data_IF_241053338134
#
_entry.id   IF_241053338134
#
_cell.length_a   1.000
_cell.length_b   1.000
_cell.length_c   1.000
_cell.angle_alpha   90.00
_cell.angle_beta   90.00
_cell.angle_gamma   90.00
#
_symmetry.space_group_name_H-M   'P 1'
#
loop_
_entity.id
_entity.type
_entity.pdbx_description
1 polymer ?
#
# COMPACT_ATOMS: atom_id res chain seq x y z
N UNK A 1 -19.07 -6.57 3.56
CA UNK A 1 -19.45 -5.76 3.34
C UNK A 1 -18.52 -4.27 2.96
N UNK A 2 -18.17 -3.95 2.09
CA UNK A 2 -17.02 -2.85 2.24
C UNK A 2 -17.14 -1.80 1.21
N UNK A 3 -16.78 -0.42 1.17
CA UNK A 3 -17.04 0.63 0.69
C UNK A 3 -15.83 1.48 -0.09
N UNK A 4 -15.17 0.97 -0.78
CA UNK A 4 -13.73 1.31 -1.73
C UNK A 4 -14.05 2.20 -2.83
N UNK A 5 -12.86 3.07 -2.92
CA UNK A 5 -12.62 4.20 -3.81
C UNK A 5 -11.78 3.43 -5.00
N UNK A 6 -13.00 3.62 -6.10
CA UNK A 6 -12.14 3.26 -7.85
C UNK A 6 -10.99 4.16 -7.78
N UNK A 7 -10.21 3.12 -9.25
CA UNK A 7 -9.52 4.33 -9.56
C UNK A 7 -9.45 5.77 -9.98
N UNK A 8 -10.66 5.67 -10.17
CA UNK A 8 -11.24 7.11 -10.76
C UNK A 8 -11.58 7.97 -9.69
N UNK A 9 -12.06 7.62 -8.39
CA UNK A 9 -12.11 8.47 -7.09
C UNK A 9 -13.39 8.62 -6.81
N UNK A 10 -14.24 7.02 -7.27
CA UNK A 10 -16.00 7.37 -7.09
C UNK A 10 -15.83 6.11 -6.14
N UNK A 11 -16.85 6.38 -5.28
CA UNK A 11 -17.21 4.96 -4.12
C UNK A 11 -17.84 4.11 -4.90
N UNK A 12 -17.19 2.47 -4.02
CA UNK A 12 -18.03 1.16 -5.01
C UNK A 12 -18.51 0.40 -3.79
N UNK A 13 -19.30 -0.18 -3.61
CA UNK A 13 -19.84 -1.13 -2.85
C UNK A 13 -19.29 -2.22 -2.93
N UNK A 14 -18.97 -3.33 -2.25
CA UNK A 14 -18.56 -4.56 -2.34
C UNK A 14 -19.33 -5.57 -1.69
N UNK A 15 -20.00 -6.63 -2.39
CA UNK A 15 -21.62 -7.18 -1.34
C UNK A 15 -21.81 -8.78 -1.99
N UNK A 16 -21.14 -9.46 -1.26
CA UNK A 16 -21.42 -10.82 -1.49
C UNK A 16 -20.65 -11.41 -2.94
N UNK A 17 -19.42 -10.61 -3.28
CA UNK A 17 -19.01 -11.18 -4.27
C UNK A 17 -19.86 -10.16 -5.69
N UNK A 18 -20.21 -9.37 -5.24
CA UNK A 18 -20.93 -8.30 -6.33
C UNK A 18 -20.27 -6.86 -6.12
N UNK A 19 -20.06 -6.13 -7.25
CA UNK A 19 -19.39 -4.39 -6.97
C UNK A 19 -20.88 -3.67 -7.69
N UNK A 20 -20.84 -2.68 -6.91
CA UNK A 20 -21.95 -1.73 -7.05
C UNK A 20 -21.67 -0.31 -7.20
N UNK A 21 -22.17 0.21 -8.27
CA UNK A 21 -22.00 2.20 -8.37
C UNK A 21 -22.76 2.74 -7.85
N UNK A 22 -22.87 4.24 -6.93
CA UNK A 22 -23.89 4.82 -6.49
C UNK A 22 -24.55 5.03 -7.91
N UNK A 23 -26.21 4.49 -8.05
CA UNK A 23 -27.00 5.16 -9.14
C UNK A 23 -27.68 6.64 -9.00
N UNK A 24 -27.62 7.63 -8.12
CA UNK A 24 -28.03 8.57 -7.82
C UNK A 24 -27.13 9.65 -6.74
N UNK A 25 -27.02 10.41 -6.75
CA UNK A 25 -26.12 11.63 -5.94
C UNK A 25 -26.49 11.24 -4.49
N UNK A 26 -28.07 10.86 -4.27
CA UNK A 26 -29.19 11.07 -2.93
C UNK A 26 -28.59 10.08 -2.16
N UNK A 27 -27.51 8.99 -2.35
CA UNK A 27 -26.14 8.32 -1.73
C UNK A 27 -26.75 7.20 -1.37
N UNK A 28 -28.19 6.39 -1.42
CA UNK A 28 -29.08 5.73 -0.62
C UNK A 28 -29.42 4.65 -1.67
N UNK A 29 -28.90 4.61 -3.00
CA UNK A 29 -29.23 3.19 -3.81
C UNK A 29 -27.61 3.47 -4.63
N UNK A 30 -27.54 1.56 -4.72
CA UNK A 30 -26.55 1.30 -5.72
C UNK A 30 -26.86 0.38 -6.75
N UNK A 31 -26.19 0.74 -7.75
CA UNK A 31 -26.39 -0.47 -9.07
C UNK A 31 -25.92 -1.26 -9.10
N UNK A 32 -25.71 -2.56 -9.41
CA UNK A 32 -24.91 -2.87 -10.10
C UNK A 32 -23.63 -2.45 -10.99
N UNK A 33 -22.75 -2.43 -11.20
CA UNK A 33 -21.81 -2.49 -11.91
C UNK A 33 -21.71 -2.74 -13.48
N UNK A 34 -21.80 -3.78 -13.25
CA UNK A 34 -22.10 -4.78 -14.82
C UNK A 34 -23.56 -4.03 -15.63
N UNK A 35 -23.18 -3.75 -16.78
CA UNK A 35 -23.97 -2.69 -17.63
C UNK A 35 -25.50 -3.54 -17.76
N UNK A 36 -25.07 -4.46 -18.15
CA UNK A 36 -26.04 -5.70 -19.03
C UNK A 36 -27.28 -6.31 -17.53
N UNK A 37 -26.90 -5.54 -15.87
CA UNK A 37 -27.35 -6.26 -14.23
C UNK A 37 -27.99 -4.84 -14.38
N UNK A 38 -29.63 -5.56 -13.95
CA UNK A 38 -30.52 -4.94 -13.31
C UNK A 38 -30.51 -4.76 -11.69
N UNK A 39 -29.63 -5.35 -11.37
CA UNK A 39 -29.12 -5.67 -9.73
C UNK A 39 -29.14 -4.41 -9.05
N UNK A 40 -29.81 -4.23 -8.00
CA UNK A 40 -29.68 -3.19 -7.04
C UNK A 40 -29.79 -3.26 -5.71
N UNK A 41 -28.83 -2.45 -4.77
CA UNK A 41 -28.90 -2.41 -3.60
C UNK A 41 -29.29 -0.86 -2.62
N UNK A 42 -30.28 -1.21 -1.85
CA UNK A 42 -30.59 0.24 -0.93
C UNK A 42 -29.95 -0.14 0.38
N UNK A 43 -28.62 0.68 0.68
CA UNK A 43 -28.01 1.02 1.77
C UNK A 43 -28.01 2.08 2.08
N UNK A 44 -28.32 2.50 3.60
CA UNK A 44 -28.45 4.02 4.64
C UNK A 44 -26.93 4.52 4.60
N UNK A 45 -26.17 3.48 5.10
CA UNK A 45 -24.72 3.84 5.77
C UNK A 45 -24.55 2.54 6.70
N UNK A 46 -25.39 2.02 7.45
CA UNK A 46 -25.19 1.08 8.39
C UNK A 46 -26.10 -0.01 7.95
N UNK A 47 -27.23 -0.10 7.30
CA UNK A 47 -27.89 -1.86 7.03
C UNK A 47 -28.36 -1.88 5.06
N UNK A 48 -28.03 -2.75 4.57
CA UNK A 48 -28.65 -3.10 3.27
C UNK A 48 -30.16 -3.88 3.40
N UNK A 49 -31.21 -2.99 2.79
CA UNK A 49 -32.90 -2.94 2.96
C UNK A 49 -33.27 -4.04 2.00
N UNK A 50 -32.68 -3.89 0.92
CA UNK A 50 -33.06 -4.29 -0.56
C UNK A 50 -32.35 -5.32 -1.18
N UNK A 51 -31.84 -6.22 -2.00
CA UNK A 51 -30.93 -6.68 -2.47
C UNK A 51 -32.19 -7.26 -4.06
N UNK A 52 -32.03 -6.78 -4.91
CA UNK A 52 -32.55 -7.48 -6.13
C UNK A 52 -31.55 -8.46 -6.71
N UNK A 53 -32.31 -9.85 -7.66
CA UNK A 53 -31.37 -10.60 -8.00
C UNK A 53 -30.81 -9.65 -9.31
N UNK A 54 -29.59 -10.59 -9.23
CA UNK A 54 -28.17 -10.26 -10.24
C UNK A 54 -28.86 -11.24 -11.55
N UNK A 55 -28.37 -11.00 -12.96
CA UNK A 55 -28.86 -12.05 -14.17
C UNK A 55 -27.06 -12.34 -14.36
N UNK A 56 -26.53 -12.59 -13.39
CA UNK A 56 -24.70 -13.42 -13.49
C UNK A 56 -24.27 -13.72 -11.99
N UNK A 57 -23.72 -14.80 -12.11
CA UNK A 57 -22.80 -14.87 -11.03
C UNK A 57 -22.14 -13.59 -10.12
N UNK A 58 -21.71 -14.10 -8.53
CA UNK A 58 -20.95 -13.24 -8.08
C UNK A 58 -19.26 -14.02 -8.67
N UNK A 59 -18.87 -12.61 -8.53
CA UNK A 59 -17.27 -12.37 -9.11
C UNK A 59 -16.30 -12.03 -7.81
N UNK A 60 -16.25 -13.01 -6.83
CA UNK A 60 -15.25 -12.74 -5.34
C UNK A 60 -14.21 -12.06 -5.80
N UNK A 61 -13.31 -12.79 -6.78
CA UNK A 61 -11.84 -12.07 -6.66
C UNK A 61 -11.73 -10.61 -7.30
N UNK A 62 -12.52 -10.31 -8.36
CA UNK A 62 -13.09 -8.72 -8.51
C UNK A 62 -12.95 -7.92 -7.52
N UNK A 63 -14.30 -8.53 -6.72
CA UNK A 63 -14.17 -7.39 -5.28
C UNK A 63 -12.59 -7.40 -4.07
N UNK A 64 -12.24 -8.27 -3.74
CA UNK A 64 -10.79 -8.81 -3.24
C UNK A 64 -10.35 -7.66 -4.29
N UNK A 65 -9.65 -8.00 -5.20
CA UNK A 65 -8.81 -6.98 -6.19
C UNK A 65 -9.29 -5.34 -6.30
N UNK A 66 -10.46 -5.12 -6.08
CA UNK A 66 -11.04 -3.66 -5.70
C UNK A 66 -10.24 -3.29 -4.44
N UNK A 67 -10.68 -3.69 -3.76
CA UNK A 67 -10.81 -3.76 -2.45
C UNK A 67 -8.89 -3.46 -2.13
N UNK A 68 -8.08 -4.47 -2.10
CA UNK A 68 -6.68 -4.40 -2.33
C UNK A 68 -6.00 -2.82 -3.37
N UNK A 69 -6.65 -2.99 -4.62
CA UNK A 69 -6.45 -1.89 -5.44
C UNK A 69 -6.53 -0.84 -4.27
N UNK A 70 -7.82 -0.08 -3.69
CA UNK A 70 -7.85 0.86 -3.33
C UNK A 70 -7.72 0.92 -1.87
N UNK A 71 -7.33 0.20 -0.71
CA UNK A 71 -6.41 0.36 0.07
C UNK A 71 -4.98 0.52 -0.05
N UNK A 72 -4.33 0.16 -1.39
CA UNK A 72 -2.80 0.65 -1.48
C UNK A 72 -3.03 1.89 -2.38
N UNK A 73 -4.15 2.01 -2.85
CA UNK A 73 -3.88 3.69 -3.28
C UNK A 73 -4.38 4.44 -1.87
N UNK A 74 -4.97 4.02 -1.20
CA UNK A 74 -5.36 4.92 -0.27
C UNK A 74 -4.00 5.26 0.47
N UNK A 75 -3.37 4.36 1.21
CA UNK A 75 -2.13 3.99 1.47
C UNK A 75 -1.06 4.83 0.87
N UNK A 76 -0.76 4.91 -0.58
CA UNK A 76 0.07 5.76 -1.66
C UNK A 76 -0.37 7.02 -1.65
N UNK A 77 -1.16 7.71 -0.68
CA UNK A 77 -1.49 8.71 -1.37
C UNK A 77 -1.52 9.13 0.53
N UNK A 78 -1.64 8.55 1.49
CA UNK A 78 -1.18 8.97 3.08
C UNK A 78 -0.05 8.95 3.70
N UNK A 79 0.75 8.24 3.46
CA UNK A 79 2.03 7.56 3.72
C UNK A 79 2.90 7.94 2.48
N UNK A 80 4.35 7.81 3.31
CA UNK A 80 5.20 8.36 2.12
C UNK A 80 6.35 7.26 2.07
N UNK A 81 5.40 5.53 2.62
CA UNK A 81 6.62 4.69 2.47
C UNK A 81 7.00 4.21 1.13
N UNK A 82 8.08 3.11 1.59
CA UNK A 82 8.55 2.58 0.32
C UNK A 82 6.84 1.77 -0.20
N UNK A 83 7.37 1.51 -1.69
CA UNK A 83 5.93 1.04 -2.30
C UNK A 83 5.86 -0.60 -2.14
N UNK A 84 7.34 -1.17 -1.61
CA UNK A 84 7.47 -2.57 -1.33
C UNK A 84 6.54 -3.07 0.24
N UNK A 85 7.57 -1.45 0.95
CA UNK A 85 6.26 -1.92 2.46
C UNK A 85 4.35 -1.91 2.20
N UNK A 86 4.39 -0.73 1.51
CA UNK A 86 2.37 0.02 1.29
C UNK A 86 2.63 -2.29 0.80
N UNK A 87 2.81 -2.24 -0.11
CA UNK A 87 2.26 -3.98 -1.30
C UNK A 87 2.46 -4.82 0.34
N UNK A 88 3.37 -5.26 0.94
CA UNK A 88 3.20 -5.86 2.01
C UNK A 88 2.46 -5.68 2.92
N UNK A 89 1.90 -4.84 3.69
CA UNK A 89 1.02 -4.74 4.27
C UNK A 89 -0.16 -4.71 4.03
N UNK A 90 -0.80 -4.22 2.75
CA UNK A 90 -1.73 -4.54 2.52
C UNK A 90 -1.92 -5.98 2.31
N UNK A 91 -1.10 -6.46 1.26
CA UNK A 91 -1.36 -8.51 1.27
C UNK A 91 -1.32 -8.81 2.42
N UNK A 92 -0.46 -8.22 3.46
CA UNK A 92 -0.87 -9.24 5.04
C UNK A 92 -2.44 -9.27 5.33
N UNK A 93 -2.85 -8.25 5.05
CA UNK A 93 -4.78 -8.12 4.84
C UNK A 93 -5.30 -8.45 4.16
N UNK A 94 -4.91 -9.39 3.40
CA UNK A 94 -5.75 -10.34 2.24
C UNK A 94 -5.35 -11.31 2.83
N UNK A 95 -6.67 -12.70 2.72
CA UNK A 95 -7.05 -14.01 2.97
C UNK A 95 -5.90 -14.86 1.84
N UNK A 96 -5.30 -15.85 2.50
CA UNK A 96 -3.56 -16.41 2.14
C UNK A 96 -4.53 -16.96 0.54
N UNK A 97 -5.85 -17.98 0.46
CA UNK A 97 -6.02 -18.45 -0.63
C UNK A 97 -6.77 -17.41 -1.60
N UNK A 98 -7.05 -15.79 -1.26
CA UNK A 98 -7.22 -15.00 -2.22
C UNK A 98 -6.19 -14.25 -2.42
N UNK A 99 -4.93 -14.84 -2.71
CA UNK A 99 -3.73 -14.31 -2.90
C UNK A 99 -3.71 -14.26 -4.64
N UNK A 100 -4.40 -14.90 -5.40
CA UNK A 100 -4.26 -14.77 -6.76
C UNK A 100 -5.20 -13.77 -7.46
N UNK A 101 -6.17 -13.39 -6.72
CA UNK A 101 -6.61 -12.22 -7.19
C UNK A 101 -6.52 -10.59 -7.33
N UNK A 102 -5.05 -10.63 -6.33
CA UNK A 102 -4.19 -9.67 -6.20
C UNK A 102 -3.13 -9.04 -7.45
N UNK A 103 -3.32 -7.53 -7.36
CA UNK A 103 -2.55 -7.33 -8.12
C UNK A 103 -0.61 -7.88 -7.99
N UNK A 104 0.28 -7.98 -9.56
CA UNK A 104 1.29 -8.45 -9.01
C UNK A 104 1.94 -7.09 -8.47
N UNK A 105 3.44 -7.23 -7.38
CA UNK A 105 4.16 -6.41 -7.40
C UNK A 105 4.30 -4.71 -8.16
N UNK A 106 4.88 -5.37 -9.38
CA UNK A 106 5.29 -4.25 -10.38
C UNK A 106 4.14 -3.14 -10.77
N UNK A 107 2.87 -3.85 -10.64
CA UNK A 107 1.27 -3.57 -10.94
C UNK A 107 1.37 -2.55 -10.01
N UNK A 108 1.74 -2.73 -8.69
CA UNK A 108 1.55 -2.58 -7.68
C UNK A 108 1.99 -0.91 -7.14
N UNK A 109 3.19 -1.44 -7.68
CA UNK A 109 4.36 0.02 -7.18
C UNK A 109 4.34 0.57 -8.62
N UNK A 110 4.22 0.52 -9.37
CA UNK A 110 3.83 1.72 -10.76
C UNK A 110 2.60 2.16 -10.36
N UNK A 111 1.74 1.77 -9.91
CA UNK A 111 0.28 2.82 -9.52
C UNK A 111 0.79 3.51 -8.59
N UNK A 112 1.48 3.05 -7.20
CA UNK A 112 1.54 3.70 -5.94
C UNK A 112 1.99 5.16 -6.32
N UNK A 113 3.69 4.84 -7.68
CA UNK A 113 4.78 6.00 -8.32
C UNK A 113 3.83 6.78 -9.00
N UNK A 114 2.84 6.53 -9.94
CA UNK A 114 1.87 7.50 -10.35
C UNK A 114 0.65 8.20 -9.71
N UNK A 115 0.62 7.65 -8.45
CA UNK A 115 -0.39 8.13 -7.62
C UNK A 115 0.18 9.53 -6.78
N UNK A 116 1.44 8.97 -6.15
CA UNK A 116 2.64 9.75 -5.50
C UNK A 116 2.73 11.30 -6.67
N UNK A 117 3.32 11.37 -7.66
CA UNK A 117 3.58 11.91 -8.97
C UNK A 117 2.52 12.96 -8.74
N UNK A 118 1.09 12.46 -9.44
CA UNK A 118 -0.36 13.22 -9.48
C UNK A 118 -0.19 13.70 -8.57
N UNK A 119 -0.41 12.97 -7.15
CA UNK A 119 -0.73 14.16 -6.19
C UNK A 119 0.09 15.22 -5.37
N UNK A 120 1.26 15.27 -6.34
CA UNK A 120 2.62 15.86 -5.11
C UNK A 120 3.05 15.48 -4.24
N UNK A 121 3.00 14.34 -4.18
CA UNK A 121 3.70 13.26 -2.74
C UNK A 121 4.74 13.12 -3.47
N UNK A 122 6.03 13.86 -3.36
CA UNK A 122 7.47 13.48 -3.43
C UNK A 122 7.61 13.25 -1.96
N UNK A 123 8.41 12.36 -1.54
CA UNK A 123 9.04 12.43 0.07
C UNK A 123 9.76 13.67 -0.76
N UNK A 124 9.79 14.37 0.34
CA UNK A 124 10.64 15.62 -0.02
C UNK A 124 12.08 14.93 -0.07
N UNK A 125 12.91 15.12 -1.49
CA UNK A 125 14.30 14.89 -1.28
C UNK A 125 15.39 15.56 -0.38
N UNK A 126 15.81 15.25 0.39
CA UNK A 126 16.72 16.18 1.25
C UNK A 126 17.77 16.72 0.56
N UNK A 127 17.87 18.19 0.24
CA UNK A 127 19.10 18.45 -0.68
C UNK A 127 20.18 18.56 0.20
N UNK A 128 20.03 18.71 1.59
CA UNK A 128 21.35 19.04 2.72
C UNK A 128 21.45 18.29 3.65
N UNK A 129 22.17 17.36 4.59
CA UNK A 129 22.49 16.68 5.40
C UNK A 129 21.77 16.71 6.70
N UNK A 130 21.32 18.23 6.90
CA UNK A 130 20.42 18.51 8.04
C UNK A 130 18.78 18.23 7.96
N UNK A 131 18.39 17.98 6.83
CA UNK A 131 17.03 17.78 6.23
C UNK A 131 16.48 16.53 6.34
N UNK A 132 17.65 15.51 6.60
CA UNK A 132 17.61 13.96 6.91
C UNK A 132 17.32 13.65 8.40
N UNK A 133 15.86 13.13 8.25
CA UNK A 133 15.24 13.11 9.57
C UNK A 133 14.68 11.43 9.62
N UNK A 134 15.45 10.47 10.62
CA UNK A 134 14.92 9.36 10.55
C UNK A 134 13.98 9.34 11.56
N UNK A 135 12.83 8.82 11.55
CA UNK A 135 11.81 8.25 12.00
C UNK A 135 11.70 7.71 13.37
N UNK A 136 11.62 7.89 14.24
CA UNK A 136 11.77 6.46 15.39
C UNK A 136 11.38 4.99 14.88
N UNK A 137 10.28 5.36 14.24
CA UNK A 137 9.97 3.90 13.62
C UNK A 137 11.01 3.23 12.76
N UNK A 138 11.45 4.15 11.92
CA UNK A 138 12.66 3.30 11.13
C UNK A 138 13.85 2.80 11.76
N UNK A 139 14.19 3.77 13.11
CA UNK A 139 15.38 2.93 14.03
C UNK A 139 15.12 1.51 14.84
N UNK A 140 14.11 0.74 14.46
CA UNK A 140 14.32 -0.43 14.83
C UNK A 140 13.47 -1.12 13.40
N UNK A 141 13.84 -2.61 14.20
CA UNK A 141 13.25 -3.27 12.96
C UNK A 141 12.07 -4.05 12.89
N UNK A 142 11.35 -4.09 12.26
CA UNK A 142 10.12 -4.67 12.70
C UNK A 142 9.64 -6.01 13.71
N UNK A 143 11.53 -6.80 13.90
CA UNK A 143 11.42 -7.22 15.41
C UNK A 143 10.96 -6.88 16.72
N UNK A 144 11.73 -5.55 16.09
CA UNK A 144 12.35 -4.36 17.95
C UNK A 144 12.76 -4.38 18.17
N UNK A 145 13.95 -5.01 17.37
CA UNK A 145 15.62 -4.47 17.87
C UNK A 145 15.76 -3.48 16.82
N UNK A 146 17.07 -3.15 17.61
CA UNK A 146 17.95 -1.71 17.03
C UNK A 146 18.34 -2.03 15.91
N UNK A 147 18.24 -0.84 14.72
CA UNK A 147 18.27 -0.86 13.80
C UNK A 147 19.70 0.37 13.12
N UNK A 148 19.55 1.64 13.63
CA UNK A 148 19.93 2.54 13.50
C UNK A 148 20.92 2.46 14.63
N UNK A 149 22.39 2.28 13.99
CA UNK A 149 23.48 1.85 15.56
C UNK A 149 24.07 3.11 15.75
N UNK A 150 24.28 4.19 14.43
CA UNK A 150 25.24 5.44 14.78
C UNK A 150 24.54 6.41 13.87
N UNK A 151 24.77 7.55 13.84
CA UNK A 151 24.46 8.42 13.27
C UNK A 151 25.15 10.01 14.04
N UNK A 152 25.38 10.62 13.11
CA UNK A 152 26.58 11.69 13.76
C UNK A 152 25.99 13.15 13.74
N UNK A 153 24.50 12.89 12.63
CA UNK A 153 23.86 14.18 12.59
C UNK A 153 24.77 15.38 11.97
N UNK A 154 26.06 15.36 11.70
CA UNK A 154 27.19 15.96 11.19
C UNK A 154 26.21 16.89 9.79
N UNK A 155 26.48 18.32 9.78
CA UNK A 155 26.10 18.89 8.44
C UNK A 155 26.65 19.15 6.91
N UNK A 156 27.60 18.15 7.06
CA UNK A 156 28.57 18.21 6.25
C UNK A 156 28.98 16.95 5.61
N UNK A 157 29.21 15.95 6.64
CA UNK A 157 30.00 14.95 6.72
C UNK A 157 28.63 14.13 7.52
N UNK A 158 27.86 13.79 7.55
CA UNK A 158 27.03 12.87 8.34
C UNK A 158 27.43 11.57 7.87
N UNK A 159 27.47 10.43 8.49
CA UNK A 159 27.75 9.08 8.86
C UNK A 159 26.49 8.38 9.39
N UNK A 160 26.30 7.86 8.47
CA UNK A 160 24.77 6.79 9.27
C UNK A 160 25.28 5.43 9.31
N UNK A 161 25.22 4.75 10.40
CA UNK A 161 25.23 3.46 9.94
C UNK A 161 23.99 2.42 10.95
N UNK A 162 23.44 1.73 9.64
CA UNK A 162 22.28 1.12 9.61
C UNK A 162 22.33 -0.51 9.81
N UNK A 163 22.60 -1.70 11.03
CA UNK A 163 22.67 -3.00 11.25
C UNK A 163 21.76 -3.05 12.43
N UNK A 164 21.79 -4.15 12.41
CA UNK A 164 21.71 -5.05 13.64
C UNK A 164 22.46 -5.67 14.85
N UNK A 165 22.56 -5.68 15.86
CA UNK A 165 23.93 -6.35 16.66
C UNK A 165 23.96 -7.87 16.25
N UNK A 166 22.94 -8.38 15.72
CA UNK A 166 22.73 -9.84 15.45
C UNK A 166 23.86 -9.75 14.04
N UNK A 167 23.06 -8.92 13.20
CA UNK A 167 24.36 -9.11 11.91
C UNK A 167 25.53 -8.29 12.05
N UNK A 168 25.79 -7.38 13.13
CA UNK A 168 27.42 -7.52 13.23
C UNK A 168 27.45 -8.83 13.88
N UNK A 169 27.52 -8.98 14.80
CA UNK A 169 27.35 -10.88 15.42
C UNK A 169 28.03 -11.61 14.59
N UNK A 170 27.30 -12.17 13.10
CA UNK A 170 27.01 -13.18 12.58
C UNK A 170 28.46 -12.20 11.24
N UNK A 171 28.87 -10.93 11.25
CA UNK A 171 29.60 -10.51 10.21
C UNK A 171 30.74 -10.97 11.30
N UNK A 172 30.93 -11.01 12.14
CA UNK A 172 32.03 -10.67 13.33
C UNK A 172 32.53 -12.21 13.46
N UNK A 173 31.48 -13.02 13.49
CA UNK A 173 32.04 -14.59 13.10
C UNK A 173 31.94 -15.17 12.01
N UNK A 174 31.58 -14.68 10.88
CA UNK A 174 31.78 -15.40 9.78
C UNK A 174 33.17 -15.31 9.36
N UNK A 175 34.06 -16.12 8.79
CA UNK A 175 35.39 -16.26 8.06
C UNK A 175 35.40 -15.94 7.15
N UNK A 176 34.65 -16.25 6.40
CA UNK A 176 34.58 -15.29 4.97
C UNK A 176 33.58 -14.36 4.37
N UNK A 177 33.87 -13.00 4.32
CA UNK A 177 33.19 -11.94 3.92
C UNK A 177 33.44 -11.86 2.29
N UNK A 178 32.05 -11.85 1.83
CA UNK A 178 31.10 -11.71 0.52
C UNK A 178 30.71 -9.92 0.05
N UNK A 179 31.42 -9.32 0.06
CA UNK A 179 31.48 -8.12 -0.43
C UNK A 179 31.01 -8.08 -1.92
N UNK A 180 30.12 -7.51 -2.62
CA UNK A 180 29.83 -6.91 -3.79
C UNK A 180 29.50 -5.48 -3.74
N UNK A 181 30.34 -4.93 -3.94
CA UNK A 181 30.73 -3.02 -4.30
C UNK A 181 29.63 -2.41 -5.13
N UNK A 182 28.24 -2.92 -4.71
CA UNK A 182 27.13 -2.24 -4.99
C UNK A 182 27.09 -0.82 -4.32
N UNK A 183 28.02 0.08 -5.34
CA UNK A 183 27.66 1.40 -4.29
C UNK A 183 27.48 2.16 -5.47
N UNK A 184 26.31 3.21 -4.91
CA UNK A 184 25.86 3.45 -6.23
C UNK A 184 26.60 5.18 -5.89
N UNK A 185 27.46 5.75 -6.55
CA UNK A 185 27.80 7.25 -6.15
C UNK A 185 27.01 8.10 -7.03
N UNK A 186 26.36 9.23 -6.54
CA UNK A 186 25.40 9.98 -6.58
C UNK A 186 26.86 11.37 -6.22
N UNK A 187 27.63 11.29 -7.44
CA UNK A 187 27.64 12.87 -7.32
C UNK A 187 26.88 13.94 -7.17
N UNK A 188 27.20 14.73 -6.73
CA UNK A 188 26.37 15.96 -6.76
C UNK A 188 26.22 17.19 -7.85
#
# INVERSE_FOLDING_TARGET
MSIVKSSKGHDKLLLEGYSYRRANKSQRIWRCSRNDCAGRVAFDGDQYNKITEHVHAPNPEATISAEFKSKTTTSATTSHDPPRRITYETLHNVDKNDGAAVSTYHSSQRTIERKRQRNDIPLPRPLIYTEIVIPDELQITNGGARFLLYDNKDPSRRLIILSSDDDLNRLSNSEHWHSDCTFKACSS
#
